data_IF_195237769000
#
_entry.id   IF_195237769000
#
_cell.length_a   1.000
_cell.length_b   1.000
_cell.length_c   1.000
_cell.angle_alpha   90.00
_cell.angle_beta   90.00
_cell.angle_gamma   90.00
#
_symmetry.space_group_name_H-M   'P 1'
#
loop_
_entity.id
_entity.type
_entity.pdbx_description
1 polymer ?
#
# COMPACT_ATOMS: atom_id res chain seq x y z
N UNK A 1 -2.43 -99.61 68.59
CA UNK A 1 -1.15 -99.59 68.85
C UNK A 1 -0.99 -100.70 67.43
N UNK A 2 -0.61 -100.62 66.49
CA UNK A 2 -0.25 -101.96 65.72
C UNK A 2 1.03 -102.63 66.03
N UNK A 3 0.54 -103.98 65.90
CA UNK A 3 2.09 -104.83 66.33
C UNK A 3 3.15 -104.52 64.84
N UNK A 4 4.50 -104.05 65.48
CA UNK A 4 5.67 -103.79 64.89
C UNK A 4 5.93 -105.16 63.51
N UNK A 5 6.41 -105.31 63.17
CA UNK A 5 6.36 -106.14 61.33
C UNK A 5 7.26 -107.29 61.73
N UNK A 6 8.50 -106.64 62.48
CA UNK A 6 9.40 -107.63 63.10
C UNK A 6 9.01 -108.45 64.24
N UNK A 7 8.24 -107.84 64.99
CA UNK A 7 7.73 -108.63 65.87
C UNK A 7 6.20 -109.84 65.34
N UNK A 8 5.67 -109.38 64.68
CA UNK A 8 4.71 -110.18 63.87
C UNK A 8 5.52 -111.49 63.01
N UNK A 9 6.48 -111.27 62.08
CA UNK A 9 7.82 -112.03 61.18
C UNK A 9 7.79 -113.25 62.25
N UNK A 10 8.66 -112.64 63.91
CA UNK A 10 8.89 -113.86 64.65
C UNK A 10 7.65 -114.61 64.91
N UNK A 11 6.71 -114.82 64.78
CA UNK A 11 5.89 -115.38 65.36
C UNK A 11 5.29 -116.65 63.75
N UNK A 12 6.18 -116.30 63.12
CA UNK A 12 5.71 -117.72 62.14
C UNK A 12 7.03 -117.51 60.91
N UNK A 13 7.95 -117.99 61.85
CA UNK A 13 9.26 -118.53 62.01
C UNK A 13 9.38 -120.53 61.82
N UNK A 14 10.17 -120.77 61.32
CA UNK A 14 10.28 -122.33 60.65
C UNK A 14 10.13 -123.12 61.69
N UNK A 15 8.99 -123.89 62.07
CA UNK A 15 8.69 -124.64 63.39
C UNK A 15 8.04 -123.76 64.57
N UNK A 16 7.57 -122.76 64.27
CA UNK A 16 6.54 -121.99 65.03
C UNK A 16 5.49 -121.89 64.69
N UNK A 17 4.74 -121.81 65.73
CA UNK A 17 2.89 -121.78 65.51
C UNK A 17 2.52 -120.38 65.79
N UNK A 18 1.78 -119.28 65.74
CA UNK A 18 1.53 -118.48 66.51
C UNK A 18 0.32 -118.95 67.31
N UNK A 19 -0.48 -118.82 68.22
CA UNK A 19 -0.99 -118.47 69.32
C UNK A 19 -2.36 -117.79 68.92
N UNK A 20 -3.74 -118.03 69.06
CA UNK A 20 -5.15 -117.39 68.18
C UNK A 20 -4.88 -116.24 68.09
N UNK A 21 -4.59 -115.36 69.28
CA UNK A 21 -4.14 -113.65 69.86
C UNK A 21 -3.49 -113.32 68.76
N UNK A 22 -2.35 -113.97 68.61
CA UNK A 22 -0.92 -113.71 68.06
C UNK A 22 -1.54 -113.46 66.15
N UNK A 23 -2.46 -114.50 66.06
CA UNK A 23 -2.92 -114.60 64.32
C UNK A 23 -3.88 -113.37 64.62
N UNK A 24 -4.56 -113.51 65.13
CA UNK A 24 -5.88 -111.87 65.05
C UNK A 24 -4.68 -110.34 65.12
N UNK A 25 -4.02 -110.14 65.49
CA UNK A 25 -2.92 -109.06 65.72
C UNK A 25 -1.88 -108.69 64.44
N UNK A 26 -1.70 -110.32 63.67
CA UNK A 26 -1.06 -110.25 62.51
C UNK A 26 -2.03 -109.32 61.56
N UNK A 27 -3.17 -109.79 61.34
CA UNK A 27 -4.42 -108.88 60.51
C UNK A 27 -4.70 -107.70 61.30
N UNK A 28 -4.70 -107.49 62.09
CA UNK A 28 -5.41 -106.03 62.83
C UNK A 28 -4.14 -105.22 62.94
N UNK A 29 -2.84 -105.79 62.50
CA UNK A 29 -1.61 -104.18 62.46
C UNK A 29 -1.86 -104.17 60.77
N UNK A 30 -2.90 -104.68 59.98
CA UNK A 30 -2.76 -103.92 58.70
C UNK A 30 -3.62 -103.09 58.28
N UNK A 31 -3.46 -102.22 57.22
CA UNK A 31 -4.88 -101.04 56.98
C UNK A 31 -5.95 -102.30 56.00
N UNK A 32 -7.66 -101.80 56.46
CA UNK A 32 -8.15 -102.79 55.81
C UNK A 32 -8.85 -101.59 54.90
N UNK A 33 -9.24 -102.12 54.04
CA UNK A 33 -9.94 -101.15 52.46
C UNK A 33 -11.13 -99.77 52.95
N UNK A 34 -11.84 -100.80 54.51
CA UNK A 34 -12.83 -99.45 54.67
C UNK A 34 -12.08 -99.02 55.68
N UNK A 35 -10.87 -98.74 56.41
CA UNK A 35 -10.05 -98.45 57.42
C UNK A 35 -9.57 -96.86 56.89
N UNK A 36 -9.55 -95.65 57.46
CA UNK A 36 -9.63 -94.49 56.93
C UNK A 36 -7.88 -94.47 57.15
N UNK A 37 -7.04 -93.88 55.96
CA UNK A 37 -5.73 -93.78 56.40
C UNK A 37 -5.29 -92.21 56.90
N UNK A 38 -4.93 -92.08 58.02
CA UNK A 38 -4.95 -90.59 58.59
C UNK A 38 -3.97 -89.84 57.96
N UNK A 39 -3.86 -88.66 57.72
CA UNK A 39 -2.76 -87.81 56.99
C UNK A 39 -1.59 -87.84 57.54
N UNK A 40 -1.28 -87.62 58.76
CA UNK A 40 -0.01 -87.82 59.16
C UNK A 40 1.01 -88.64 59.20
N UNK A 41 0.21 -89.99 58.81
CA UNK A 41 1.06 -91.43 58.27
C UNK A 41 1.22 -91.82 56.88
N UNK A 42 0.84 -90.59 56.08
CA UNK A 42 1.25 -90.09 54.75
C UNK A 42 2.43 -89.45 54.64
N UNK A 43 3.84 -89.44 54.30
CA UNK A 43 4.91 -89.37 53.89
C UNK A 43 4.91 -88.31 52.56
N UNK A 44 5.47 -87.20 53.39
CA UNK A 44 5.01 -86.02 51.91
C UNK A 44 3.99 -85.44 51.94
N UNK A 45 2.91 -85.81 52.36
CA UNK A 45 1.61 -85.11 52.39
C UNK A 45 1.93 -83.48 53.51
N UNK A 46 1.79 -83.48 54.40
CA UNK A 46 2.23 -82.03 54.58
C UNK A 46 3.06 -81.26 53.93
N UNK A 47 4.24 -81.80 53.75
CA UNK A 47 5.05 -80.54 52.23
C UNK A 47 4.46 -80.41 51.55
N UNK A 48 3.46 -81.29 50.35
CA UNK A 48 2.54 -80.98 49.26
C UNK A 48 1.83 -80.28 49.57
N UNK A 49 0.75 -80.38 50.28
CA UNK A 49 -0.07 -79.39 50.91
C UNK A 49 -0.30 -78.33 51.19
N UNK A 50 1.17 -77.72 52.16
CA UNK A 50 1.87 -76.79 52.01
C UNK A 50 1.57 -75.56 50.41
N UNK A 51 2.09 -76.18 49.63
CA UNK A 51 2.26 -75.56 48.25
C UNK A 51 0.87 -75.16 47.84
N UNK A 52 -0.24 -75.17 48.36
CA UNK A 52 -1.86 -75.31 47.77
C UNK A 52 -2.13 -73.84 48.65
N UNK A 53 -3.22 -72.83 48.39
CA UNK A 53 -3.32 -71.92 48.96
C UNK A 53 -4.93 -72.76 49.49
N UNK A 54 -5.39 -72.35 50.81
CA UNK A 54 -6.35 -72.98 51.37
C UNK A 54 -7.62 -72.08 50.62
N UNK A 55 -8.92 -72.78 50.59
CA UNK A 55 -10.16 -72.48 50.16
C UNK A 55 -10.44 -71.27 50.08
N UNK A 56 -10.15 -70.94 51.77
CA UNK A 56 -10.92 -69.78 52.12
C UNK A 56 -9.32 -68.67 51.77
N UNK A 57 -8.65 -69.18 51.58
CA UNK A 57 -7.19 -67.96 51.76
C UNK A 57 -7.73 -67.66 49.54
N UNK A 58 -7.96 -68.79 49.03
CA UNK A 58 -7.86 -68.54 47.34
C UNK A 58 -9.28 -67.72 47.28
N UNK A 59 -10.48 -67.96 47.97
CA UNK A 59 -11.89 -67.12 48.22
C UNK A 59 -11.65 -65.80 48.34
N UNK A 60 -11.10 -65.97 49.38
CA UNK A 60 -10.16 -64.02 50.06
C UNK A 60 -9.73 -63.63 48.94
N UNK A 61 -8.72 -63.55 48.57
CA UNK A 61 -8.07 -63.28 47.28
C UNK A 61 -9.19 -63.07 46.01
N UNK A 62 -9.76 -63.70 45.36
CA UNK A 62 -11.10 -63.63 44.32
C UNK A 62 -11.85 -62.77 44.41
N UNK A 63 -12.28 -62.26 45.86
CA UNK A 63 -13.48 -60.44 46.10
C UNK A 63 -12.48 -59.34 46.62
N UNK A 64 -10.57 -59.86 47.04
CA UNK A 64 -10.36 -58.83 47.42
C UNK A 64 -9.97 -57.53 46.42
N UNK A 65 -10.24 -56.49 46.30
CA UNK A 65 -10.21 -55.50 45.08
C UNK A 65 -8.69 -54.96 45.29
N UNK A 66 -7.83 -55.45 46.47
CA UNK A 66 -6.37 -55.34 46.44
C UNK A 66 -5.75 -56.15 46.01
N UNK A 67 -5.86 -57.01 45.98
CA UNK A 67 -4.79 -58.84 45.44
C UNK A 67 -4.00 -58.54 44.79
N UNK A 68 -3.92 -57.15 43.88
CA UNK A 68 -3.04 -57.54 42.75
C UNK A 68 -2.69 -55.96 42.89
N UNK A 69 -2.99 -54.92 43.86
CA UNK A 69 -3.18 -53.62 43.80
C UNK A 69 -1.62 -53.15 43.63
N UNK A 70 -0.37 -53.90 43.96
CA UNK A 70 1.30 -53.41 43.70
C UNK A 70 1.38 -53.69 42.00
N UNK A 71 0.66 -54.58 41.49
CA UNK A 71 1.35 -54.58 40.36
C UNK A 71 -0.30 -54.44 39.11
N UNK A 72 -1.22 -53.82 39.49
CA UNK A 72 -2.37 -53.77 38.83
C UNK A 72 -2.61 -52.31 39.11
N UNK A 73 -2.96 -51.41 38.51
CA UNK A 73 -4.02 -49.82 38.60
C UNK A 73 -5.36 -50.38 38.88
N UNK A 74 -6.27 -50.26 40.43
CA UNK A 74 -7.29 -50.65 40.21
C UNK A 74 -8.35 -49.56 39.65
N UNK A 75 -9.56 -50.41 39.68
CA UNK A 75 -10.47 -49.83 38.67
C UNK A 75 -10.60 -47.98 38.84
N UNK A 76 -10.12 -47.49 39.83
CA UNK A 76 -10.43 -46.06 39.93
C UNK A 76 -9.27 -45.78 40.10
N UNK A 77 -8.63 -46.27 39.76
CA UNK A 77 -6.56 -45.64 39.42
C UNK A 77 -6.35 -45.22 40.79
N UNK A 78 -6.76 -45.42 42.18
CA UNK A 78 -6.12 -44.65 43.43
C UNK A 78 -4.85 -45.13 43.81
N UNK A 79 -4.69 -46.01 43.67
CA UNK A 79 -3.00 -46.59 43.59
C UNK A 79 -1.92 -46.26 42.87
N UNK A 80 -2.50 -45.39 41.86
CA UNK A 80 -1.49 -44.72 40.93
C UNK A 80 -0.57 -43.48 41.44
N UNK A 81 1.04 -43.45 41.16
CA UNK A 81 1.65 -42.53 41.62
C UNK A 81 1.26 -41.27 40.37
N UNK A 82 1.72 -40.34 40.33
CA UNK A 82 2.25 -39.44 39.64
C UNK A 82 3.11 -40.11 37.96
N UNK A 83 3.70 -40.53 38.96
CA UNK A 83 5.29 -41.06 38.18
C UNK A 83 4.75 -42.12 37.44
N UNK A 84 3.72 -43.45 37.58
CA UNK A 84 2.83 -44.17 37.25
C UNK A 84 1.81 -43.50 35.80
N UNK A 85 1.25 -42.57 36.20
CA UNK A 85 0.44 -41.49 35.05
C UNK A 85 0.94 -40.63 34.13
N UNK A 86 2.26 -40.34 34.29
CA UNK A 86 3.06 -40.17 33.51
C UNK A 86 3.74 -41.31 32.48
N UNK A 87 4.58 -41.89 33.04
CA UNK A 87 4.88 -42.92 32.50
C UNK A 87 3.98 -43.50 31.53
N UNK A 88 2.80 -43.88 32.09
CA UNK A 88 1.62 -44.26 31.13
C UNK A 88 1.49 -43.20 29.56
N UNK A 89 1.58 -41.97 29.85
CA UNK A 89 1.00 -41.05 28.89
C UNK A 89 1.85 -40.63 27.92
N UNK A 90 3.16 -41.06 28.43
CA UNK A 90 4.43 -41.47 27.29
C UNK A 90 4.22 -42.99 26.70
N UNK A 91 4.20 -43.83 27.01
CA UNK A 91 3.93 -44.85 26.46
C UNK A 91 2.74 -45.53 25.74
N UNK A 92 1.39 -44.64 25.99
CA UNK A 92 0.40 -44.66 25.36
C UNK A 92 0.14 -43.56 24.19
N UNK A 93 1.43 -42.44 24.36
CA UNK A 93 1.56 -41.75 22.80
C UNK A 93 0.41 -40.41 23.20
N UNK A 94 0.41 -40.32 24.66
CA UNK A 94 -1.03 -39.40 25.15
C UNK A 94 0.36 -38.04 25.50
N UNK A 95 0.55 -37.08 24.41
CA UNK A 95 1.39 -35.72 24.50
C UNK A 95 0.81 -34.58 23.99
N UNK A 96 -0.26 -34.80 23.66
CA UNK A 96 -0.58 -33.49 23.32
C UNK A 96 -2.61 -33.45 23.45
N UNK A 97 -2.80 -33.22 24.69
CA UNK A 97 -4.15 -33.59 25.05
C UNK A 97 -4.78 -31.84 24.87
N UNK A 98 -5.92 -31.83 24.33
CA UNK A 98 -6.80 -30.61 24.35
C UNK A 98 -7.22 -30.80 25.90
N UNK A 99 -7.04 -30.14 26.72
CA UNK A 99 -7.54 -29.89 27.83
C UNK A 99 -8.51 -28.72 27.78
N UNK A 100 -9.99 -28.98 27.88
CA UNK A 100 -10.69 -27.59 28.18
C UNK A 100 -10.79 -27.31 29.78
N UNK A 101 -11.02 -26.14 30.05
CA UNK A 101 -11.24 -25.70 31.37
C UNK A 101 -12.36 -26.34 32.18
N UNK A 102 -11.72 -27.12 33.24
CA UNK A 102 -12.01 -27.58 34.60
C UNK A 102 -12.64 -26.89 35.36
N UNK A 103 -13.05 -27.10 36.67
CA UNK A 103 -13.60 -26.15 37.78
C UNK A 103 -12.63 -25.54 38.70
N UNK A 104 -11.01 -25.88 38.57
CA UNK A 104 -10.25 -25.99 39.08
C UNK A 104 -8.75 -25.52 38.05
N UNK A 105 -8.88 -25.62 36.65
CA UNK A 105 -7.64 -25.40 35.95
C UNK A 105 -8.05 -25.08 34.61
N UNK A 106 -7.32 -23.94 34.28
CA UNK A 106 -7.51 -23.47 33.21
C UNK A 106 -6.55 -24.51 31.78
N UNK A 107 -7.62 -24.82 31.22
CA UNK A 107 -7.43 -25.65 29.55
C UNK A 107 -6.29 -25.03 28.67
N UNK A 108 -5.92 -25.91 28.18
CA UNK A 108 -5.27 -25.27 26.66
C UNK A 108 -5.87 -24.93 25.16
N UNK A 109 -7.33 -25.93 25.71
CA UNK A 109 -8.23 -25.23 24.46
C UNK A 109 -9.09 -24.29 24.62
N UNK A 110 -9.63 -23.89 23.47
CA UNK A 110 -11.05 -22.74 24.05
C UNK A 110 -12.22 -23.36 24.09
N UNK A 111 -13.27 -23.14 25.15
CA UNK A 111 -14.74 -24.10 24.74
C UNK A 111 -15.26 -23.08 23.89
N UNK A 112 -16.55 -24.39 23.13
CA UNK A 112 -17.13 -23.77 21.90
C UNK A 112 -17.34 -22.51 22.10
N UNK A 113 -18.50 -22.17 23.13
CA UNK A 113 -19.01 -20.91 23.75
C UNK A 113 -17.39 -19.97 23.56
N UNK A 114 -16.44 -19.37 23.87
CA UNK A 114 -15.51 -18.49 23.54
C UNK A 114 -15.52 -18.96 22.02
N UNK A 115 -15.06 -19.76 21.02
CA UNK A 115 -14.85 -20.19 19.57
C UNK A 115 -16.38 -19.33 19.06
N UNK A 116 -17.76 -19.69 19.13
CA UNK A 116 -17.76 -18.95 18.91
C UNK A 116 -18.52 -17.63 19.42
N UNK A 117 -18.00 -16.76 20.01
CA UNK A 117 -17.78 -15.40 20.33
C UNK A 117 -16.85 -15.15 19.31
N UNK A 118 -15.75 -15.26 19.22
CA UNK A 118 -14.16 -15.09 18.21
C UNK A 118 -14.88 -15.62 16.98
N UNK A 119 -15.59 -16.20 16.62
CA UNK A 119 -16.21 -15.79 15.30
C UNK A 119 -17.80 -15.27 14.90
N UNK A 120 -18.42 -14.84 15.89
CA UNK A 120 -19.09 -14.15 16.09
C UNK A 120 -18.70 -12.32 16.09
N UNK A 121 -17.32 -11.98 16.58
CA UNK A 121 -16.76 -11.07 15.94
C UNK A 121 -16.18 -11.00 14.70
N UNK A 122 -15.54 -12.28 14.47
CA UNK A 122 -15.11 -12.39 12.93
C UNK A 122 -16.14 -11.52 11.88
N UNK A 123 -17.40 -11.98 12.28
CA UNK A 123 -18.40 -12.09 10.99
C UNK A 123 -18.99 -10.69 11.30
N UNK A 124 -19.07 -9.51 12.32
CA UNK A 124 -19.23 -8.85 12.24
C UNK A 124 -18.30 -7.33 12.03
N UNK A 125 -17.25 -7.92 12.17
CA UNK A 125 -16.25 -7.04 11.23
C UNK A 125 -16.34 -7.32 9.63
N UNK A 126 -16.45 -8.61 9.29
CA UNK A 126 -17.02 -8.84 7.45
C UNK A 126 -17.70 -7.72 7.44
N UNK A 127 -19.26 -8.13 7.93
CA UNK A 127 -20.14 -7.41 7.22
C UNK A 127 -19.89 -5.79 7.39
N UNK A 128 -18.96 -5.22 8.35
CA UNK A 128 -18.70 -3.88 8.36
C UNK A 128 -17.92 -3.80 7.69
N UNK A 129 -16.63 -4.61 7.17
CA UNK A 129 -15.64 -4.08 5.89
C UNK A 129 -16.83 -4.37 4.46
N UNK A 130 -17.51 -4.82 4.03
CA UNK A 130 -18.29 -5.29 3.09
C UNK A 130 -18.97 -3.90 3.15
N UNK A 131 -19.76 -3.15 4.25
CA UNK A 131 -20.28 -2.02 4.13
C UNK A 131 -19.49 -0.54 3.31
N UNK A 132 -18.22 -0.86 4.34
CA UNK A 132 -17.19 0.37 3.57
C UNK A 132 -16.67 0.21 2.20
N UNK A 133 -16.60 -1.07 1.96
CA UNK A 133 -16.38 -1.51 0.65
C UNK A 133 -17.55 -1.00 -0.09
N UNK A 134 -19.17 -1.49 -0.37
CA UNK A 134 -19.65 -0.61 -0.65
C UNK A 134 -20.04 0.67 -1.05
N UNK A 135 -19.50 1.47 0.72
CA UNK A 135 -19.50 3.03 0.43
C UNK A 135 -18.87 3.74 -0.90
N UNK A 136 -17.43 2.72 -0.54
CA UNK A 136 -16.26 3.10 -1.53
C UNK A 136 -16.55 2.83 -2.86
N UNK A 137 -17.05 1.88 -2.81
CA UNK A 137 -17.86 1.97 -4.60
C UNK A 137 -19.25 2.38 -4.88
N UNK A 138 -19.47 2.81 -4.21
CA UNK A 138 -20.83 4.06 -4.54
C UNK A 138 -19.66 5.63 -4.38
N UNK A 139 -19.21 6.14 -4.25
CA UNK A 139 -18.08 6.96 -3.74
C UNK A 139 -17.47 7.18 -5.09
N UNK A 140 -16.94 5.77 -5.81
CA UNK A 140 -16.02 5.94 -7.20
C UNK A 140 -16.90 5.49 -8.30
N UNK A 141 -18.68 5.06 -8.66
CA UNK A 141 -19.20 4.96 -9.15
C UNK A 141 -19.88 6.31 -9.07
N UNK A 142 -19.96 7.28 -8.31
CA UNK A 142 -20.89 8.28 -8.30
C UNK A 142 -19.31 8.93 -9.42
N UNK A 143 -20.41 8.79 -10.97
CA UNK A 143 -19.83 10.02 -12.03
C UNK A 143 -20.14 11.18 -10.83
N UNK A 144 -19.05 11.40 -10.91
CA UNK A 144 -18.79 12.94 -10.46
C UNK A 144 -19.52 13.90 -11.70
N UNK A 145 -20.52 14.66 -11.77
CA UNK A 145 -20.76 15.65 -12.65
C UNK A 145 -19.56 16.49 -12.64
N UNK A 146 -19.37 17.11 -12.18
CA UNK A 146 -17.82 17.82 -11.82
C UNK A 146 -16.94 17.95 -12.58
N UNK A 147 -16.36 16.34 -12.45
CA UNK A 147 -15.40 15.92 -13.30
C UNK A 147 -15.45 15.61 -14.49
N UNK A 148 -16.73 15.27 -15.05
CA UNK A 148 -17.31 15.23 -16.62
C UNK A 148 -17.08 16.49 -17.19
N UNK A 149 -17.85 17.77 -16.12
CA UNK A 149 -17.84 19.05 -17.21
C UNK A 149 -16.18 19.49 -16.93
N UNK A 150 -15.24 19.55 -15.97
CA UNK A 150 -13.78 19.67 -15.82
C UNK A 150 -13.05 18.71 -17.38
N UNK A 151 -13.57 17.67 -17.84
CA UNK A 151 -13.39 16.43 -18.75
C UNK A 151 -13.73 17.49 -20.44
N UNK A 152 -15.02 17.81 -20.12
CA UNK A 152 -15.68 18.77 -21.00
C UNK A 152 -14.92 20.25 -21.75
N UNK A 153 -14.61 20.71 -20.63
CA UNK A 153 -13.78 21.97 -20.68
C UNK A 153 -12.05 21.63 -20.73
N UNK A 154 -11.85 20.46 -20.34
CA UNK A 154 -10.58 20.48 -21.03
C UNK A 154 -10.35 19.99 -22.61
N UNK A 155 -11.51 19.12 -22.94
CA UNK A 155 -11.59 18.70 -24.18
C UNK A 155 -11.64 20.17 -25.45
N UNK A 156 -12.33 21.29 -24.76
CA UNK A 156 -12.62 22.38 -25.56
C UNK A 156 -11.76 23.05 -25.58
N UNK A 157 -10.63 22.81 -24.58
CA UNK A 157 -9.73 24.12 -24.47
C UNK A 157 -8.30 23.16 -25.40
N UNK A 158 -8.45 21.85 -24.94
CA UNK A 158 -7.50 21.07 -26.72
C UNK A 158 -8.26 21.39 -28.00
N UNK A 159 -9.21 20.90 -28.11
CA UNK A 159 -9.82 21.73 -29.84
C UNK A 159 -9.64 23.11 -29.96
N UNK A 160 -9.82 23.94 -29.17
CA UNK A 160 -9.62 25.45 -29.10
C UNK A 160 -7.73 25.35 -29.90
N UNK A 161 -7.15 24.95 -28.79
CA UNK A 161 -6.04 24.94 -28.69
C UNK A 161 -4.94 24.44 -30.67
N UNK A 162 -5.99 23.36 -30.91
CA UNK A 162 -5.27 23.05 -31.99
C UNK A 162 -6.43 23.88 -32.88
N UNK A 163 -7.19 24.42 -32.97
CA UNK A 163 -7.73 25.00 -34.04
C UNK A 163 -6.75 26.39 -34.22
N UNK A 164 -6.20 27.28 -33.00
CA UNK A 164 -5.08 28.22 -33.00
C UNK A 164 -3.77 27.99 -33.33
N UNK A 165 -3.33 26.49 -33.95
CA UNK A 165 -2.18 26.40 -34.24
C UNK A 165 -1.91 26.27 -35.61
N UNK A 166 -3.36 25.40 -36.12
CA UNK A 166 -4.03 26.08 -37.68
C UNK A 166 -4.09 27.20 -38.37
N UNK A 167 -4.58 28.30 -37.17
CA UNK A 167 -4.73 29.28 -37.45
C UNK A 167 -3.30 30.38 -37.68
N UNK A 168 -2.10 30.01 -36.70
CA UNK A 168 -0.95 30.19 -36.59
C UNK A 168 -0.32 29.99 -38.07
N UNK A 169 -0.47 28.60 -38.37
CA UNK A 169 0.08 28.04 -39.17
C UNK A 169 -0.22 28.58 -40.55
N UNK A 170 -2.03 28.99 -40.88
CA UNK A 170 -2.02 29.64 -41.93
C UNK A 170 -1.95 31.12 -41.87
N UNK A 171 -1.82 31.97 -40.78
CA UNK A 171 -1.01 33.34 -40.88
C UNK A 171 0.38 33.34 -41.08
N UNK A 172 1.03 32.71 -40.72
CA UNK A 172 2.43 32.40 -40.91
C UNK A 172 2.47 32.20 -42.35
N UNK A 173 2.08 31.33 -43.32
CA UNK A 173 1.26 31.23 -44.66
C UNK A 173 1.36 32.29 -45.69
N UNK A 174 0.68 33.53 -44.75
CA UNK A 174 -0.29 34.54 -45.05
C UNK A 174 0.63 35.56 -45.10
N UNK A 175 1.65 35.44 -45.85
CA UNK A 175 2.68 36.72 -46.72
C UNK A 175 1.70 37.97 -47.33
N UNK A 176 1.46 39.16 -46.72
CA UNK A 176 0.20 39.86 -47.46
C UNK A 176 0.47 39.76 -49.21
N UNK A 177 1.52 39.15 -49.96
CA UNK A 177 2.14 39.50 -50.78
C UNK A 177 1.07 38.44 -51.90
N UNK A 178 -0.12 38.25 -51.60
CA UNK A 178 -1.19 37.46 -52.25
C UNK A 178 -2.62 38.41 -52.31
N UNK A 179 -2.68 39.17 -51.65
CA UNK A 179 -4.14 40.08 -51.97
C UNK A 179 -4.02 40.41 -53.18
N UNK A 180 -5.51 39.93 -54.33
CA UNK A 180 -5.24 40.65 -55.34
C UNK A 180 -6.19 41.89 -55.72
N UNK A 181 -5.74 42.83 -55.91
CA UNK A 181 -6.21 43.97 -56.37
C UNK A 181 -7.77 44.08 -57.06
N UNK A 182 -8.13 44.61 -56.50
CA UNK A 182 -10.23 44.24 -57.26
C UNK A 182 -10.14 45.67 -57.68
N UNK A 183 -9.54 45.98 -59.31
CA UNK A 183 -9.85 47.25 -59.76
C UNK A 183 -9.07 47.30 -61.08
N UNK A 184 -9.55 47.83 -62.27
CA UNK A 184 -8.29 48.82 -63.08
C UNK A 184 -7.85 49.96 -63.20
N UNK A 185 -6.10 49.73 -62.80
CA UNK A 185 -5.46 50.88 -62.53
C UNK A 185 -4.84 51.28 -64.13
N UNK A 186 -5.97 51.53 -65.16
CA UNK A 186 -5.49 51.96 -66.38
C UNK A 186 -4.09 53.03 -66.24
N UNK A 187 -3.80 53.35 -65.28
CA UNK A 187 -2.39 54.77 -65.33
C UNK A 187 -1.55 54.47 -64.09
N UNK A 188 -1.56 53.32 -63.88
CA UNK A 188 -0.77 52.67 -62.57
C UNK A 188 0.30 51.17 -63.44
N UNK A 189 -0.24 50.88 -64.38
CA UNK A 189 0.23 49.60 -65.38
C UNK A 189 0.37 48.38 -64.20
N UNK A 190 0.20 47.03 -64.83
CA UNK A 190 -0.13 45.94 -64.53
C UNK A 190 0.32 45.76 -63.30
N UNK A 191 -0.47 45.83 -62.60
CA UNK A 191 -0.93 45.62 -60.61
C UNK A 191 -1.41 44.32 -60.63
N UNK A 192 -0.71 43.32 -60.02
CA UNK A 192 -2.26 41.92 -59.64
C UNK A 192 -2.52 41.71 -58.60
N UNK A 193 -1.17 42.14 -57.86
CA UNK A 193 -1.21 42.26 -56.08
C UNK A 193 -0.80 43.35 -55.40
N UNK A 194 -1.56 43.24 -54.20
CA UNK A 194 -1.92 44.78 -53.31
C UNK A 194 -0.17 45.52 -52.87
N UNK A 195 0.88 44.17 -52.86
CA UNK A 195 1.93 44.62 -52.62
C UNK A 195 2.64 45.65 -53.84
N UNK A 196 2.52 45.13 -54.96
CA UNK A 196 2.76 45.96 -56.45
C UNK A 196 2.14 47.61 -56.43
N UNK A 197 0.57 47.17 -55.74
CA UNK A 197 0.51 48.61 -55.77
C UNK A 197 1.00 49.46 -54.73
N UNK A 198 1.32 48.75 -53.52
CA UNK A 198 1.88 50.01 -52.59
C UNK A 198 3.16 50.75 -52.32
N UNK A 199 4.13 49.39 -53.52
CA UNK A 199 5.15 50.00 -54.02
C UNK A 199 5.06 50.91 -55.00
N UNK A 200 4.44 50.79 -55.74
CA UNK A 200 4.01 51.96 -57.04
C UNK A 200 3.65 53.68 -56.63
N UNK A 201 2.61 53.40 -55.69
CA UNK A 201 2.32 54.27 -54.83
C UNK A 201 3.25 55.23 -54.38
N UNK A 202 4.18 54.45 -53.10
CA UNK A 202 5.27 54.64 -52.72
C UNK A 202 6.61 56.21 -53.34
N UNK A 203 7.11 54.83 -54.51
CA UNK A 203 7.51 55.79 -55.24
C UNK A 203 7.23 56.89 -56.19
N UNK A 204 5.69 57.11 -56.19
CA UNK A 204 5.16 58.18 -56.94
C UNK A 204 5.20 59.15 -55.51
N UNK A 205 4.75 58.70 -54.90
CA UNK A 205 4.98 59.89 -53.86
C UNK A 205 5.78 60.53 -53.28
N UNK A 206 6.65 59.79 -53.31
CA UNK A 206 8.53 60.28 -53.17
C UNK A 206 8.91 61.03 -54.27
N UNK A 207 8.63 60.95 -55.42
CA UNK A 207 8.83 61.57 -56.35
C UNK A 207 8.42 62.82 -56.32
N UNK A 208 6.88 63.20 -56.27
CA UNK A 208 6.05 64.32 -56.04
C UNK A 208 6.91 64.73 -54.33
N UNK A 209 7.08 64.94 -53.84
CA UNK A 209 7.62 65.07 -52.29
C UNK A 209 9.04 66.06 -52.77
N UNK A 210 9.46 64.83 -53.48
CA UNK A 210 11.22 65.32 -53.99
C UNK A 210 11.04 66.74 -54.67
N UNK A 211 10.02 66.56 -55.74
CA UNK A 211 9.84 67.74 -56.32
C UNK A 211 9.09 68.89 -55.81
N UNK A 212 8.50 68.94 -54.55
CA UNK A 212 7.29 69.55 -53.80
C UNK A 212 8.76 70.46 -53.02
N UNK A 213 9.85 69.73 -52.60
CA UNK A 213 11.24 70.17 -51.74
C UNK A 213 11.79 71.13 -52.46
N UNK A 214 12.14 71.13 -53.93
CA UNK A 214 12.97 72.01 -54.69
C UNK A 214 12.10 73.67 -54.65
N UNK A 215 10.89 74.01 -53.77
CA UNK A 215 10.16 75.33 -53.39
C UNK A 215 9.58 75.56 -52.48
N UNK A 216 10.73 75.11 -51.31
CA UNK A 216 10.52 75.31 -50.06
C UNK A 216 11.37 77.06 -49.82
N UNK A 217 10.45 77.84 -49.79
CA UNK A 217 10.63 79.19 -49.17
C UNK A 217 10.90 79.31 -47.53
N UNK A 218 10.34 78.71 -46.51
CA UNK A 218 9.77 78.61 -45.34
C UNK A 218 10.26 77.30 -44.82
N UNK A 219 10.79 77.18 -43.54
CA UNK A 219 10.95 76.19 -42.46
C UNK A 219 10.34 76.33 -41.06
N UNK A 220 9.65 75.68 -40.51
CA UNK A 220 9.21 75.73 -38.93
C UNK A 220 9.56 74.94 -38.29
N UNK A 221 10.04 75.22 -36.69
CA UNK A 221 10.49 73.80 -36.13
C UNK A 221 10.25 74.64 -34.33
N UNK A 222 9.66 73.70 -33.59
CA UNK A 222 9.79 74.48 -32.38
C UNK A 222 11.00 73.70 -31.41
N UNK A 223 11.35 74.82 -30.53
CA UNK A 223 13.16 74.29 -30.01
C UNK A 223 12.81 74.52 -28.35
N UNK A 224 13.52 74.20 -27.23
CA UNK A 224 13.63 74.31 -26.13
C UNK A 224 15.16 74.96 -25.75
N UNK A 225 15.82 75.24 -26.90
CA UNK A 225 17.13 75.60 -26.23
C UNK A 225 18.21 75.37 -27.63
N UNK A 226 19.71 75.74 -27.45
CA UNK A 226 20.36 75.74 -28.48
C UNK A 226 19.92 74.10 -29.44
N UNK A 227 19.85 74.47 -30.64
CA UNK A 227 19.53 73.47 -31.35
C UNK A 227 20.50 73.62 -32.85
N UNK A 228 20.40 72.34 -33.25
CA UNK A 228 21.27 72.38 -34.82
C UNK A 228 20.40 72.17 -35.48
N UNK A 229 19.29 73.25 -36.75
CA UNK A 229 18.29 72.85 -37.20
C UNK A 229 18.49 72.68 -38.76
N UNK A 230 17.77 71.78 -39.37
CA UNK A 230 18.35 70.97 -41.24
C UNK A 230 17.19 71.41 -41.72
N UNK A 231 16.95 72.68 -42.18
CA UNK A 231 15.74 73.45 -43.05
C UNK A 231 15.68 72.93 -43.81
N UNK A 232 16.79 72.71 -45.11
CA UNK A 232 16.38 72.41 -46.59
C UNK A 232 15.86 73.51 -47.43
N UNK A 233 16.52 74.57 -47.03
CA UNK A 233 15.53 75.54 -48.10
C UNK A 233 17.31 76.47 -49.24
N UNK A 234 17.87 75.25 -49.10
CA UNK A 234 19.45 75.67 -49.97
C UNK A 234 19.55 76.87 -49.84
N UNK A 235 19.39 77.82 -49.33
CA UNK A 235 20.16 79.58 -48.83
C UNK A 235 21.09 79.56 -47.86
N UNK A 236 22.14 80.09 -47.49
CA UNK A 236 22.36 81.19 -46.68
C UNK A 236 22.05 82.38 -46.56
N UNK A 237 21.02 82.81 -46.99
CA UNK A 237 20.33 84.22 -47.26
C UNK A 237 18.64 83.83 -46.84
N UNK A 238 18.94 84.14 -45.26
CA UNK A 238 17.37 83.77 -44.94
C UNK A 238 16.96 84.65 -43.59
N UNK A 239 15.77 85.15 -43.40
CA UNK A 239 15.33 85.83 -42.01
C UNK A 239 14.56 84.48 -41.37
N UNK A 240 15.29 84.86 -39.84
CA UNK A 240 14.86 84.47 -38.55
C UNK A 240 13.98 85.21 -38.23
N UNK A 241 12.48 84.73 -37.84
CA UNK A 241 11.72 84.56 -36.89
C UNK A 241 11.35 84.07 -35.65
N UNK A 242 11.73 84.20 -34.02
CA UNK A 242 11.29 83.33 -32.87
C UNK A 242 11.05 84.08 -31.61
N UNK A 243 9.87 83.40 -31.54
CA UNK A 243 9.07 84.15 -30.13
C UNK A 243 8.62 82.77 -29.50
N UNK A 244 8.23 83.32 -28.20
CA UNK A 244 8.22 82.52 -26.66
C UNK A 244 6.84 82.07 -27.21
N UNK A 245 6.42 80.92 -27.22
CA UNK A 245 5.07 80.40 -27.71
C UNK A 245 3.77 80.26 -26.81
N UNK A 246 4.28 81.22 -24.76
CA UNK A 246 3.52 81.03 -24.20
C UNK A 246 2.73 82.54 -24.26
N UNK A 247 3.98 83.65 -24.15
CA UNK A 247 4.21 85.21 -23.87
C UNK A 247 4.09 85.60 -24.87
N UNK A 248 4.54 84.95 -26.43
CA UNK A 248 4.40 85.51 -27.54
C UNK A 248 5.54 86.82 -27.98
N UNK A 249 6.33 87.15 -26.99
CA UNK A 249 7.45 88.13 -26.82
C UNK A 249 8.38 87.31 -28.11
N UNK A 250 8.66 88.14 -28.88
CA UNK A 250 10.22 87.56 -29.71
C UNK A 250 11.28 87.98 -28.89
N UNK A 251 11.85 86.86 -29.15
CA UNK A 251 13.18 86.26 -28.30
C UNK A 251 14.57 86.96 -29.42
N UNK A 252 15.60 87.46 -29.18
CA UNK A 252 17.10 87.46 -29.41
C UNK A 252 17.49 86.08 -29.48
N UNK A 253 17.99 85.97 -30.47
CA UNK A 253 19.36 84.46 -30.64
C UNK A 253 20.32 85.05 -31.75
N UNK A 254 21.56 83.64 -31.35
CA UNK A 254 22.69 84.23 -32.05
C UNK A 254 21.96 82.87 -33.28
N UNK A 255 22.61 83.28 -34.22
CA UNK A 255 22.79 81.96 -35.64
C UNK A 255 24.24 81.94 -35.80
N UNK A 256 24.42 81.06 -35.71
CA UNK A 256 25.35 79.88 -36.35
C UNK A 256 25.17 79.69 -38.41
N UNK A 257 25.47 79.35 -39.61
CA UNK A 257 25.43 79.16 -40.59
C UNK A 257 26.40 78.23 -40.44
N UNK A 258 25.72 77.02 -41.00
CA UNK A 258 26.87 75.68 -41.37
C UNK A 258 27.01 75.52 -42.61
N UNK A 259 25.47 75.31 -43.63
CA UNK A 259 25.93 75.19 -44.74
C UNK A 259 24.10 75.63 -45.38
N UNK A 260 24.60 75.04 -46.81
CA UNK A 260 22.77 76.04 -47.41
C UNK A 260 21.73 75.33 -46.33
N UNK A 261 21.79 74.35 -46.09
CA UNK A 261 20.38 73.70 -45.51
C UNK A 261 20.42 73.12 -44.40
N UNK A 262 21.59 74.32 -43.62
CA UNK A 262 21.80 73.73 -41.73
C UNK A 262 22.67 74.93 -41.39
N UNK A 263 21.59 75.44 -39.85
CA UNK A 263 21.98 76.59 -38.83
C UNK A 263 22.46 75.70 -37.77
N UNK A 264 22.77 76.46 -36.86
CA UNK A 264 22.50 76.30 -34.99
C UNK A 264 21.85 77.62 -34.69
N UNK A 265 21.24 77.63 -33.80
CA UNK A 265 20.58 78.43 -33.06
C UNK A 265 20.99 78.06 -31.92
N UNK A 266 21.64 79.45 -31.26
CA UNK A 266 22.05 79.95 -29.55
C UNK A 266 21.18 80.71 -28.93
N UNK A 267 21.59 80.38 -27.82
CA UNK A 267 20.71 81.65 -26.71
C UNK A 267 21.36 81.66 -25.64
N UNK A 268 21.10 83.18 -25.24
CA UNK A 268 22.33 83.37 -23.85
C UNK A 268 21.66 82.92 -23.08
N UNK A 269 20.92 82.77 -22.89
CA UNK A 269 20.47 81.45 -21.59
C UNK A 269 19.62 80.32 -22.02
N UNK A 270 19.47 79.18 -21.07
CA UNK A 270 18.32 78.53 -21.82
C UNK A 270 16.63 78.98 -21.70
N UNK A 271 15.98 78.98 -22.83
CA UNK A 271 14.65 79.76 -22.47
C UNK A 271 14.10 79.00 -22.03
N UNK A 272 13.20 79.32 -20.67
CA UNK A 272 12.05 78.92 -19.99
C UNK A 272 10.74 78.01 -21.09
N UNK A 273 10.18 78.79 -22.01
CA UNK A 273 9.18 77.81 -22.74
C UNK A 273 9.96 77.70 -24.35
N UNK A 274 8.98 76.46 -24.79
CA UNK A 274 8.95 76.12 -26.22
C UNK A 274 8.62 77.65 -27.14
N UNK A 275 9.88 77.75 -28.16
CA UNK A 275 10.42 78.48 -28.60
C UNK A 275 9.93 78.61 -30.41
N UNK A 276 8.73 79.18 -30.77
CA UNK A 276 8.86 78.96 -32.29
C UNK A 276 9.62 79.68 -33.34
N UNK A 277 10.41 78.65 -33.80
CA UNK A 277 11.45 78.95 -34.83
C UNK A 277 10.93 79.31 -36.41
N UNK A 278 11.13 80.19 -36.77
CA UNK A 278 10.61 80.36 -38.68
C UNK A 278 11.69 81.01 -39.25
N UNK A 279 11.88 80.00 -40.06
CA UNK A 279 13.48 80.59 -41.17
C UNK A 279 12.61 80.79 -42.73
N UNK A 280 12.81 82.19 -43.28
CA UNK A 280 12.04 82.21 -44.52
C UNK A 280 13.63 82.44 -45.16
N UNK A 281 13.53 81.74 -46.48
CA UNK A 281 14.81 81.98 -47.39
C UNK A 281 14.12 83.50 -48.10
N UNK A 282 15.10 84.62 -48.55
CA UNK A 282 14.82 85.52 -48.89
C UNK A 282 15.26 85.25 -50.64
#
# INVERSE_FOLDING_TARGET
>A
MSTPLDIIFSWFEAGDFPTETQFKETFSSFYHKDSLIPMENIEGFGEIFQLFASAEAFKGHLTDPKAHSEFLALLNASNLTPADVNSWKTKLGISNTATIDGSDQLGNVYTKIQVDGFVGKLKDADKDLTSEVEKIKKLLLSNDPSLDELQEIVDYIKANKEQIDLLKEAVINSSDDKLNVVGRYLNWGAISYQNQFNDLVYDKIKTIEDTVSSGKIKYEERIRGDSRIHHNLDTLSFVIDAYDTVTMFTIPLKVRRIDTNTIEVLFDSVPPNIIQLTIKKI
#
